data_IF_594815668424
#
_entry.id   IF_594815668424
#
_cell.length_a   1.000
_cell.length_b   1.000
_cell.length_c   1.000
_cell.angle_alpha   90.00
_cell.angle_beta   90.00
_cell.angle_gamma   90.00
#
_symmetry.space_group_name_H-M   'P 1'
#
loop_
_entity.id
_entity.type
_entity.pdbx_description
1 polymer ?
#
# COMPACT_ATOMS: atom_id res chain seq x y z
N UNK A 1 10.06 -21.23 2.52
CA UNK A 1 9.40 -20.65 1.00
C UNK A 1 10.40 -21.67 0.20
N UNK A 2 9.59 -22.46 -1.08
CA UNK A 2 9.69 -23.24 -1.59
C UNK A 2 9.52 -23.44 -3.07
N UNK A 3 10.02 -23.55 -4.18
CA UNK A 3 9.88 -23.41 -5.54
C UNK A 3 10.25 -24.23 -5.85
N UNK A 4 9.31 -24.59 -7.00
CA UNK A 4 9.03 -26.03 -7.76
C UNK A 4 9.02 -25.76 -9.15
N UNK A 5 10.05 -25.55 -10.16
CA UNK A 5 9.75 -25.97 -11.76
C UNK A 5 9.70 -27.05 -11.87
N UNK A 6 8.51 -26.88 -13.04
CA UNK A 6 8.24 -28.29 -13.87
C UNK A 6 7.90 -28.05 -15.42
N UNK A 7 8.67 -27.72 -16.43
CA UNK A 7 8.74 -27.34 -17.42
C UNK A 7 8.37 -25.62 -17.63
N UNK A 8 7.40 -25.49 -18.33
CA UNK A 8 6.91 -23.75 -18.25
C UNK A 8 5.97 -23.56 -16.82
N UNK A 9 5.95 -24.51 -15.90
CA UNK A 9 5.22 -24.14 -14.71
C UNK A 9 6.02 -23.66 -13.81
N UNK A 10 5.85 -22.99 -12.99
CA UNK A 10 6.39 -22.50 -11.30
C UNK A 10 5.28 -22.39 -10.47
N UNK A 11 5.46 -23.56 -9.50
CA UNK A 11 4.90 -23.25 -8.04
C UNK A 11 5.57 -22.40 -7.08
N UNK A 12 5.04 -21.85 -6.86
CA UNK A 12 5.76 -21.52 -4.92
C UNK A 12 4.37 -21.34 -3.98
N UNK A 13 5.19 -22.30 -2.58
CA UNK A 13 4.85 -22.39 -1.53
C UNK A 13 5.50 -21.99 -0.23
N UNK A 14 4.90 -20.90 0.58
CA UNK A 14 5.63 -20.39 1.93
C UNK A 14 4.32 -20.55 3.01
N UNK A 15 5.02 -20.68 3.81
CA UNK A 15 4.20 -20.65 5.39
C UNK A 15 5.24 -20.15 6.12
N UNK A 16 4.63 -19.06 7.07
CA UNK A 16 5.18 -19.16 8.36
C UNK A 16 4.38 -18.81 9.66
N UNK A 17 4.92 -19.15 10.66
CA UNK A 17 3.87 -19.23 11.79
C UNK A 17 4.92 -18.46 12.91
N UNK A 18 4.58 -17.44 13.95
CA UNK A 18 4.99 -16.50 14.82
C UNK A 18 4.53 -17.48 15.91
N UNK A 19 4.95 -17.61 17.30
CA UNK A 19 4.65 -17.92 18.07
C UNK A 19 5.08 -16.64 18.85
N UNK A 20 4.44 -16.20 20.01
CA UNK A 20 4.73 -15.15 20.63
C UNK A 20 3.91 -14.27 21.77
N UNK A 21 4.10 -14.77 23.56
CA UNK A 21 3.54 -13.78 24.16
C UNK A 21 3.65 -11.98 24.13
N UNK A 22 2.29 -11.46 24.20
CA UNK A 22 2.26 -10.14 23.99
C UNK A 22 2.29 -9.62 25.68
N UNK A 23 3.44 -9.02 26.17
CA UNK A 23 2.84 -8.11 27.14
C UNK A 23 2.75 -6.38 26.70
N UNK A 24 1.53 -6.25 26.58
CA UNK A 24 1.44 -4.23 27.17
C UNK A 24 1.14 -4.23 28.61
N UNK A 25 1.72 -3.24 29.00
CA UNK A 25 1.18 -2.49 30.42
C UNK A 25 0.77 -0.84 29.55
N UNK A 26 -0.06 -0.10 30.61
CA UNK A 26 -0.32 1.01 30.39
C UNK A 26 0.51 1.65 31.90
N UNK A 27 1.48 2.48 32.63
CA UNK A 27 1.83 3.06 33.64
C UNK A 27 1.27 2.95 34.53
N UNK A 28 -0.12 2.16 34.54
CA UNK A 28 -1.49 2.48 35.64
C UNK A 28 -1.52 1.03 36.05
N UNK A 29 -1.52 -0.02 34.93
CA UNK A 29 -2.48 -1.30 35.07
C UNK A 29 -1.41 -2.13 34.35
N UNK A 30 -0.27 -2.64 34.83
CA UNK A 30 0.44 -3.87 33.63
C UNK A 30 -0.72 -5.21 34.23
N UNK A 31 -1.25 -5.46 32.96
CA UNK A 31 -1.42 -6.74 32.74
C UNK A 31 -0.76 -7.65 31.58
N UNK A 32 -0.28 -8.71 32.00
CA UNK A 32 0.21 -10.11 31.72
C UNK A 32 -1.05 -10.79 30.97
N UNK A 33 -1.53 -10.38 29.35
CA UNK A 33 -2.36 -11.18 29.18
C UNK A 33 -1.58 -11.83 28.16
N UNK A 34 -1.33 -13.51 28.01
CA UNK A 34 -0.74 -13.78 27.32
C UNK A 34 -1.54 -14.14 26.05
N UNK A 35 -1.01 -13.54 24.72
CA UNK A 35 -2.01 -13.95 23.55
C UNK A 35 -1.14 -14.93 22.60
N UNK A 36 -1.59 -16.35 23.16
CA UNK A 36 -1.20 -17.03 22.15
C UNK A 36 -1.32 -16.98 20.21
N UNK A 37 -0.61 -16.37 19.84
CA UNK A 37 -0.83 -15.92 18.39
C UNK A 37 -0.54 -17.41 17.56
N UNK A 38 -1.66 -17.88 17.14
CA UNK A 38 -1.66 -19.22 16.69
C UNK A 38 -1.64 -19.46 14.83
N UNK A 39 -1.80 -17.93 14.50
CA UNK A 39 -1.93 -17.89 12.81
C UNK A 39 -1.21 -17.64 12.34
N UNK A 40 -1.31 -18.83 10.94
CA UNK A 40 -0.47 -18.80 9.65
C UNK A 40 -0.22 -17.68 8.85
N UNK A 41 0.91 -17.42 8.43
CA UNK A 41 0.89 -16.70 6.95
C UNK A 41 1.26 -17.50 6.00
N UNK A 42 0.69 -17.22 5.07
CA UNK A 42 0.67 -18.25 3.85
C UNK A 42 0.91 -17.42 2.74
N UNK A 43 1.58 -17.88 1.61
CA UNK A 43 1.69 -17.65 0.17
C UNK A 43 1.88 -19.26 -0.25
N UNK A 44 0.70 -18.71 -1.97
CA UNK A 44 0.87 -19.63 -2.99
C UNK A 44 0.78 -19.12 -4.35
N UNK A 45 1.30 -19.65 -5.17
CA UNK A 45 1.86 -19.21 -6.35
C UNK A 45 1.88 -20.23 -7.44
N UNK A 46 1.31 -19.54 -8.19
CA UNK A 46 1.58 -20.57 -9.77
C UNK A 46 1.92 -19.45 -10.91
N UNK A 47 2.86 -19.77 -11.79
CA UNK A 47 3.23 -18.87 -12.83
C UNK A 47 3.37 -20.15 -13.70
N UNK A 48 3.28 -19.79 -15.01
CA UNK A 48 2.90 -20.41 -16.21
C UNK A 48 3.37 -19.68 -17.72
N UNK A 49 4.82 -19.64 -17.81
CA UNK A 49 5.06 -19.14 -19.53
C UNK A 49 5.30 -19.45 -20.73
N UNK A 50 4.25 -19.75 -21.14
CA UNK A 50 4.23 -20.52 -22.25
C UNK A 50 5.61 -19.74 -23.43
N UNK A 51 6.08 -18.64 -23.44
CA UNK A 51 7.48 -18.51 -24.10
C UNK A 51 7.96 -18.00 -23.07
N UNK A 52 9.41 -17.47 -23.13
CA UNK A 52 10.63 -16.25 -22.65
C UNK A 52 9.79 -14.86 -22.18
N UNK A 53 8.82 -14.68 -22.86
CA UNK A 53 8.72 -13.01 -23.32
C UNK A 53 7.35 -12.92 -22.15
N UNK A 54 6.28 -14.30 -21.98
CA UNK A 54 4.71 -13.81 -21.43
C UNK A 54 5.06 -15.01 -20.62
N UNK A 55 4.18 -14.51 -19.43
CA UNK A 55 4.19 -15.20 -18.27
C UNK A 55 2.43 -14.79 -17.70
N UNK A 56 1.81 -16.41 -17.06
CA UNK A 56 0.40 -15.91 -16.67
C UNK A 56 0.52 -16.25 -15.29
N UNK A 57 -0.07 -15.26 -14.10
CA UNK A 57 0.38 -15.55 -13.24
C UNK A 57 -0.89 -15.98 -12.15
N UNK A 58 -0.73 -16.76 -11.01
CA UNK A 58 -1.95 -16.72 -9.61
C UNK A 58 -1.20 -17.06 -8.51
N UNK A 59 -1.79 -16.06 -7.68
CA UNK A 59 -1.84 -15.62 -6.35
C UNK A 59 -2.51 -15.70 -5.07
N UNK A 60 -2.25 -16.55 -4.23
CA UNK A 60 -3.07 -16.35 -2.80
C UNK A 60 -1.63 -16.02 -1.51
N UNK A 61 -2.44 -14.94 -1.11
CA UNK A 61 -1.32 -14.67 0.13
C UNK A 61 -2.48 -14.24 1.28
N UNK A 62 -1.71 -14.76 2.68
CA UNK A 62 -2.01 -14.21 4.03
C UNK A 62 -1.07 -13.48 4.77
N UNK A 63 -0.99 -12.26 5.33
CA UNK A 63 0.10 -11.84 5.99
C UNK A 63 -1.17 -11.80 7.22
N UNK A 64 -0.11 -11.45 8.06
CA UNK A 64 -0.89 -11.25 9.46
C UNK A 64 -0.30 -10.00 10.63
N UNK A 65 -1.59 -9.25 10.51
CA UNK A 65 -1.14 -8.25 11.55
C UNK A 65 -1.47 -8.41 13.58
N UNK A 66 -0.73 -7.49 14.29
CA UNK A 66 -0.58 -8.01 15.26
C UNK A 66 -2.67 -7.81 15.99
N UNK A 67 -2.47 -8.48 17.31
CA UNK A 67 -3.50 -8.00 17.91
C UNK A 67 -3.43 -6.40 18.46
N UNK A 68 -5.01 -5.85 18.64
CA UNK A 68 -4.82 -4.72 18.98
C UNK A 68 -4.68 -4.62 20.63
N UNK A 69 -4.25 -3.97 21.19
CA UNK A 69 -4.93 -3.58 22.89
C UNK A 69 -6.02 -3.16 23.20
N UNK A 70 -7.15 -3.36 23.72
CA UNK A 70 -8.47 -3.07 24.19
C UNK A 70 -8.15 -1.63 25.14
N UNK A 71 -8.32 -0.58 24.78
CA UNK A 71 -8.01 0.86 25.77
C UNK A 71 -8.95 1.22 25.79
N UNK A 72 -9.89 2.29 26.93
CA UNK A 72 -10.93 2.83 27.30
C UNK A 72 -10.15 3.95 26.97
N UNK A 73 -11.27 4.36 25.68
CA UNK A 73 -10.27 5.79 25.38
C UNK A 73 -11.34 7.00 25.25
N UNK A 74 -11.11 8.21 26.10
CA UNK A 74 -12.08 9.32 26.65
C UNK A 74 -13.06 8.49 27.42
N UNK A 75 -14.13 8.95 26.50
CA UNK A 75 -15.76 8.10 26.93
C UNK A 75 -16.40 6.86 26.79
N UNK A 76 -15.29 5.77 26.00
CA UNK A 76 -15.64 4.56 26.06
C UNK A 76 -15.06 3.65 26.86
N UNK A 77 -16.06 3.02 27.84
CA UNK A 77 -15.84 1.92 28.46
C UNK A 77 -16.36 0.55 27.67
N UNK A 78 -15.17 -0.32 27.43
CA UNK A 78 -15.49 -1.36 26.82
C UNK A 78 -15.68 -2.61 27.96
N UNK A 79 -16.45 -3.62 27.66
CA UNK A 79 -16.51 -4.72 28.54
C UNK A 79 -14.74 -5.57 28.58
N UNK A 80 -14.25 -5.43 27.59
CA UNK A 80 -12.80 -6.68 27.59
C UNK A 80 -12.29 -5.47 27.23
N UNK A 81 -11.81 -4.17 28.52
CA UNK A 81 -10.55 -3.33 28.70
C UNK A 81 -9.88 -3.91 29.22
N UNK A 82 -8.29 -3.58 28.43
CA UNK A 82 -7.11 -4.59 29.01
C UNK A 82 -7.29 -5.72 28.80
N UNK A 83 -7.74 -6.30 27.26
CA UNK A 83 -7.85 -7.89 26.36
C UNK A 83 -6.64 -6.94 25.54
N UNK A 84 -6.10 -8.11 25.59
CA UNK A 84 -5.22 -7.70 23.57
C UNK A 84 -6.33 -8.99 22.63
N UNK A 85 -6.94 -8.43 21.70
CA UNK A 85 -7.33 -8.86 20.67
C UNK A 85 -6.58 -9.94 20.11
N UNK A 86 -7.25 -10.85 18.94
CA UNK A 86 -6.47 -12.11 18.67
C UNK A 86 -5.75 -11.10 17.40
N UNK A 87 -4.55 -11.80 16.74
CA UNK A 87 -4.02 -11.46 15.33
C UNK A 87 -4.70 -11.82 14.67
N UNK A 88 -5.51 -10.87 13.08
CA UNK A 88 -6.28 -11.07 12.48
C UNK A 88 -5.28 -11.18 10.94
N UNK A 89 -5.42 -12.22 9.99
CA UNK A 89 -5.18 -12.54 8.74
C UNK A 89 -5.67 -11.18 7.66
N UNK A 90 -4.81 -10.75 7.24
CA UNK A 90 -5.26 -10.13 6.12
C UNK A 90 -4.80 -10.86 4.81
N UNK A 91 -5.74 -11.23 3.50
CA UNK A 91 -5.74 -11.99 2.29
C UNK A 91 -5.80 -10.91 1.46
N UNK A 92 -4.90 -11.39 -0.04
CA UNK A 92 -4.98 -11.61 -0.82
C UNK A 92 -5.11 -12.16 -1.99
N UNK A 93 -5.58 -12.19 -2.79
CA UNK A 93 -5.92 -13.00 -3.91
C UNK A 93 -5.40 -12.51 -5.69
N UNK A 94 -4.84 -12.70 -6.44
CA UNK A 94 -4.37 -11.74 -7.48
C UNK A 94 -4.06 -12.93 -8.54
N UNK A 95 -4.62 -12.16 -9.79
CA UNK A 95 -4.19 -12.54 -11.44
C UNK A 95 -3.83 -11.91 -12.03
N UNK A 96 -2.66 -12.32 -12.77
CA UNK A 96 -1.94 -11.51 -13.97
C UNK A 96 -1.07 -11.83 -14.81
N UNK A 97 -1.02 -10.56 -15.65
CA UNK A 97 -0.08 -11.24 -17.61
C UNK A 97 1.14 -10.55 -16.85
N UNK A 98 2.30 -10.92 -16.72
CA UNK A 98 3.39 -10.44 -17.15
C UNK A 98 4.23 -10.90 -18.55
N UNK A 99 4.23 -9.46 -19.34
CA UNK A 99 4.88 -9.44 -20.63
C UNK A 99 6.30 -8.56 -20.36
N UNK A 100 7.63 -9.25 -21.14
CA UNK A 100 8.86 -8.79 -20.93
C UNK A 100 9.19 -8.69 -23.02
N UNK A 101 9.08 -8.22 -23.03
CA UNK A 101 9.44 -7.98 -24.73
C UNK A 101 10.94 -7.63 -24.99
N UNK A 102 11.99 -8.56 -24.48
CA UNK A 102 13.16 -7.90 -24.27
C UNK A 102 13.66 -7.33 -23.22
N UNK A 103 15.04 -7.15 -23.10
CA UNK A 103 15.54 -6.06 -21.75
C UNK A 103 14.84 -4.68 -22.03
N UNK A 104 14.31 -4.53 -22.31
CA UNK A 104 13.80 -2.85 -22.91
C UNK A 104 12.43 -2.69 -22.41
N UNK A 105 11.31 -3.67 -22.37
CA UNK A 105 10.40 -3.58 -22.09
C UNK A 105 9.55 -4.69 -21.29
N UNK A 106 9.29 -4.20 -20.15
CA UNK A 106 8.60 -5.15 -19.35
C UNK A 106 7.36 -4.16 -18.70
N UNK A 107 5.97 -4.92 -18.92
CA UNK A 107 4.71 -4.53 -18.24
C UNK A 107 4.13 -5.88 -17.86
N UNK A 108 3.25 -5.34 -16.71
CA UNK A 108 2.35 -6.27 -15.74
C UNK A 108 1.09 -5.62 -15.71
N UNK A 109 0.30 -6.27 -15.67
CA UNK A 109 -1.24 -6.25 -15.58
C UNK A 109 -1.95 -7.41 -14.50
N UNK A 110 -2.71 -6.86 -13.46
CA UNK A 110 -2.93 -7.84 -12.20
C UNK A 110 -4.37 -7.37 -12.33
N UNK A 111 -5.10 -7.89 -11.76
CA UNK A 111 -6.28 -7.96 -10.62
C UNK A 111 -6.36 -8.54 -9.30
N UNK A 112 -7.03 -7.86 -8.47
CA UNK A 112 -6.51 -8.70 -7.21
C UNK A 112 -7.67 -7.99 -6.28
N UNK A 113 -7.95 -8.90 -5.09
CA UNK A 113 -8.96 -8.97 -4.31
C UNK A 113 -8.79 -9.05 -2.82
N UNK A 114 -8.29 -8.21 -2.15
CA UNK A 114 -7.46 -8.47 -1.09
C UNK A 114 -8.66 -7.98 0.31
N UNK A 115 -8.55 -8.40 1.21
CA UNK A 115 -9.47 -8.43 2.44
C UNK A 115 -8.70 -7.91 3.37
N UNK A 116 -8.97 -6.99 4.44
CA UNK A 116 -8.47 -6.54 5.87
C UNK A 116 -9.43 -6.57 6.74
N UNK A 117 -9.48 -7.20 7.56
CA UNK A 117 -9.95 -6.87 8.93
C UNK A 117 -9.88 -5.54 9.69
N UNK A 118 -10.63 -5.43 10.56
CA UNK A 118 -10.61 -3.98 11.01
C UNK A 118 -10.95 -4.20 12.25
N UNK A 119 -10.61 -3.18 13.13
CA UNK A 119 -11.13 -2.85 14.38
C UNK A 119 -12.09 -2.48 14.71
N UNK A 120 -13.73 -2.93 15.10
CA UNK A 120 -14.76 -2.35 15.16
C UNK A 120 -15.28 -2.29 16.74
N UNK A 121 -16.61 -1.33 16.82
CA UNK A 121 -16.66 -0.90 18.04
C UNK A 121 -18.57 -2.30 18.04
N UNK A 122 -18.93 -2.70 19.18
CA UNK A 122 -19.95 -3.52 18.75
C UNK A 122 -20.50 -3.44 20.20
N UNK A 123 -22.07 -3.14 19.86
CA UNK A 123 -22.47 -3.48 21.55
C UNK A 123 -23.10 -4.82 21.23
N UNK A 124 -23.65 -5.52 22.44
CA UNK A 124 -24.06 -6.79 22.78
C UNK A 124 -25.48 -6.46 23.06
N UNK A 125 -26.46 -8.11 23.21
CA UNK A 125 -27.85 -7.36 23.61
C UNK A 125 -28.26 -6.82 24.37
N UNK A 126 -27.26 -6.22 25.76
CA UNK A 126 -27.61 -5.73 27.13
C UNK A 126 -26.97 -3.95 26.94
N UNK A 127 -26.50 -3.88 25.37
CA UNK A 127 -26.12 -2.68 24.76
C UNK A 127 -24.59 -2.19 25.51
N UNK A 128 -23.69 -3.12 26.21
CA UNK A 128 -22.78 -3.14 26.28
C UNK A 128 -21.59 -3.19 24.85
N UNK A 129 -20.33 -2.02 25.28
CA UNK A 129 -19.43 -1.45 24.44
C UNK A 129 -18.19 -2.89 24.46
N UNK A 130 -17.87 -3.44 23.24
CA UNK A 130 -16.84 -4.35 23.05
C UNK A 130 -16.30 -4.03 21.80
N UNK A 131 -14.92 -4.06 21.98
CA UNK A 131 -14.00 -3.66 20.77
C UNK A 131 -13.34 -5.40 20.27
N UNK A 132 -13.79 -4.82 18.68
CA UNK A 132 -13.78 -6.83 18.62
C UNK A 132 -12.85 -6.30 16.54
N UNK A 133 -12.41 -7.55 16.28
CA UNK A 133 -11.56 -7.60 14.82
C UNK A 133 -12.39 -7.99 13.79
N UNK A 134 -14.05 -7.68 14.35
CA UNK A 134 -14.81 -8.55 13.40
C UNK A 134 -15.17 -7.37 11.94
N UNK A 135 -14.51 -6.26 11.78
CA UNK A 135 -14.74 -5.51 11.04
C UNK A 135 -13.74 -5.93 9.93
N UNK A 136 -14.09 -5.15 8.41
CA UNK A 136 -14.11 -5.54 7.31
C UNK A 136 -14.06 -4.59 6.38
N UNK A 137 -12.32 -4.17 5.57
CA UNK A 137 -12.44 -3.93 4.14
C UNK A 137 -12.23 -4.20 3.55
N UNK A 138 -13.02 -4.61 2.36
CA UNK A 138 -12.50 -5.01 0.71
C UNK A 138 -11.92 -4.09 -0.23
N UNK A 139 -10.71 -4.30 -0.60
CA UNK A 139 -10.23 -4.02 -2.16
C UNK A 139 -10.15 -4.62 -3.02
N UNK A 140 -10.74 -4.43 -4.35
CA UNK A 140 -10.46 -4.96 -5.50
C UNK A 140 -9.97 -4.21 -6.69
N UNK A 141 -9.42 -4.32 -7.50
CA UNK A 141 -9.01 -3.52 -8.47
C UNK A 141 -8.14 -4.14 -9.29
N UNK A 142 -7.49 -3.12 -10.46
CA UNK A 142 -6.48 -3.35 -11.61
C UNK A 142 -5.23 -2.87 -11.67
N UNK A 143 -4.08 -3.43 -11.15
CA UNK A 143 -2.87 -2.51 -11.23
C UNK A 143 -2.02 -3.05 -12.34
N UNK A 144 -1.68 -2.05 -13.54
CA UNK A 144 -0.73 -2.02 -14.42
C UNK A 144 0.54 -1.49 -14.33
N UNK A 145 1.51 -1.99 -14.61
CA UNK A 145 2.89 -1.18 -14.67
C UNK A 145 3.79 -1.34 -15.73
N UNK A 146 4.45 -0.50 -16.25
CA UNK A 146 5.66 -0.15 -16.92
C UNK A 146 6.55 0.24 -16.85
N UNK A 147 7.60 -0.43 -17.54
CA UNK A 147 8.89 -0.13 -17.80
C UNK A 147 9.91 -0.23 -19.57
N UNK A 148 10.39 0.68 -19.74
CA UNK A 148 10.69 0.81 -21.06
C UNK A 148 11.80 1.82 -21.67
N UNK A 149 12.49 0.91 -22.29
CA UNK A 149 13.89 2.03 -22.23
C UNK A 149 13.68 2.26 -23.47
N UNK A 150 14.27 3.33 -24.78
CA UNK A 150 13.99 3.32 -25.70
C UNK A 150 15.11 4.65 -26.11
N UNK A 151 15.22 4.42 -27.67
CA UNK A 151 16.33 5.26 -28.19
C UNK A 151 17.48 5.27 -27.66
N UNK A 152 17.99 4.60 -27.26
CA UNK A 152 19.29 4.45 -26.11
C UNK A 152 19.43 5.33 -24.95
N UNK A 153 18.46 6.46 -24.85
CA UNK A 153 18.65 7.91 -23.75
C UNK A 153 17.74 7.84 -23.07
N UNK A 154 16.51 6.80 -23.40
CA UNK A 154 15.27 7.68 -22.85
C UNK A 154 14.69 5.92 -21.83
N UNK A 155 14.16 6.43 -20.50
CA UNK A 155 13.14 5.35 -19.84
C UNK A 155 12.09 6.02 -19.47
N UNK A 156 11.23 5.11 -20.13
CA UNK A 156 9.53 5.23 -19.34
C UNK A 156 9.21 4.29 -18.17
N UNK A 157 8.53 4.88 -17.35
CA UNK A 157 8.32 3.71 -16.18
C UNK A 157 7.20 4.37 -15.78
N UNK A 158 6.14 4.03 -14.77
CA UNK A 158 4.75 4.07 -14.32
C UNK A 158 3.94 3.03 -14.46
N UNK A 159 2.69 3.63 -13.90
CA UNK A 159 1.49 2.30 -13.62
C UNK A 159 0.40 3.06 -13.30
N UNK A 160 -0.84 2.66 -13.67
CA UNK A 160 -1.85 2.96 -12.43
C UNK A 160 -2.87 1.94 -12.15
N UNK A 161 -3.54 2.80 -10.92
CA UNK A 161 -4.39 1.45 -10.18
C UNK A 161 -5.58 1.79 -10.60
N UNK A 162 -6.59 1.24 -11.03
CA UNK A 162 -8.34 1.07 -10.40
C UNK A 162 -8.27 0.17 -9.08
N UNK A 163 -9.15 1.23 -8.22
CA UNK A 163 -9.77 1.13 -6.77
C UNK A 163 -10.66 0.84 -6.43
N UNK A 164 -11.27 -0.51 -6.39
CA UNK A 164 -13.30 -0.82 -5.95
C UNK A 164 -12.68 -0.89 -4.15
N UNK A 165 -12.74 0.37 -3.06
CA UNK A 165 -12.58 -0.07 -2.00
C UNK A 165 -13.39 0.33 -0.95
N UNK A 166 -13.92 -0.83 -0.42
CA UNK A 166 -15.32 -1.10 0.00
C UNK A 166 -15.56 -1.46 1.70
N UNK A 167 -15.67 -0.35 2.67
CA UNK A 167 -16.37 -0.97 4.11
C UNK A 167 -17.03 -2.00 3.56
N UNK A 168 -16.89 -3.40 3.95
CA UNK A 168 -17.80 -4.80 3.91
C UNK A 168 -18.57 -5.10 5.30
N UNK A 169 -17.80 -4.36 6.26
CA UNK A 169 -18.23 -4.83 7.71
C UNK A 169 -17.99 -3.67 8.82
N UNK A 170 -18.94 -2.86 9.17
CA UNK A 170 -18.40 -1.74 10.01
C UNK A 170 -19.28 -1.89 11.35
N UNK A 171 -19.24 -1.06 12.41
CA UNK A 171 -19.95 -1.18 13.69
C UNK A 171 -21.38 -0.88 13.86
N UNK A 172 -22.30 -1.67 13.46
CA UNK A 172 -23.85 -1.94 13.56
C UNK A 172 -24.19 -1.92 12.03
N UNK A 173 -23.12 -2.06 11.36
CA UNK A 173 -23.58 -1.92 9.71
C UNK A 173 -24.01 -0.39 9.52
N UNK A 174 -23.39 0.42 10.19
CA UNK A 174 -23.40 1.70 9.61
C UNK A 174 -23.06 2.22 8.41
N UNK A 175 -22.20 1.49 7.98
CA UNK A 175 -21.02 1.88 6.97
C UNK A 175 -21.30 0.65 5.70
N UNK A 176 -21.58 -0.27 5.91
CA UNK A 176 -21.66 -1.42 5.12
C UNK A 176 -22.10 -0.93 3.94
N UNK A 177 -21.21 -1.04 2.90
CA UNK A 177 -21.13 -0.91 1.38
C UNK A 177 -20.59 0.73 0.97
N UNK A 178 -20.29 1.49 1.93
CA UNK A 178 -19.79 2.49 1.59
C UNK A 178 -18.40 2.70 1.42
N UNK A 179 -17.49 3.31 0.92
CA UNK A 179 -16.27 3.60 0.51
C UNK A 179 -15.50 3.93 1.62
N UNK A 180 -14.17 3.49 1.20
CA UNK A 180 -13.12 3.67 2.61
C UNK A 180 -12.45 4.97 1.98
N UNK A 181 -12.73 5.46 3.62
CA UNK A 181 -12.33 6.97 3.50
C UNK A 181 -10.65 7.57 2.60
N UNK A 182 -10.52 8.17 1.70
CA UNK A 182 -9.45 8.96 1.40
C UNK A 182 -9.00 7.71 -0.01
N UNK A 183 -9.91 6.90 -0.15
CA UNK A 183 -9.47 6.35 -0.94
C UNK A 183 -9.50 6.24 -2.84
N UNK A 184 -9.17 6.76 -3.52
CA UNK A 184 -9.77 7.40 -5.16
C UNK A 184 -9.46 6.49 -5.50
N UNK A 185 -10.70 6.50 -6.61
CA UNK A 185 -11.09 4.87 -7.66
C UNK A 185 -10.02 4.87 -8.82
N UNK A 186 -9.35 6.33 -8.96
CA UNK A 186 -8.29 5.96 -9.91
C UNK A 186 -6.67 6.47 -9.53
N UNK A 187 -5.68 6.12 -9.77
CA UNK A 187 -4.49 6.54 -9.45
C UNK A 187 -3.13 6.33 -10.45
N UNK A 188 -2.42 6.69 -10.96
CA UNK A 188 -1.29 7.14 -11.72
C UNK A 188 -0.20 7.67 -11.02
N UNK A 189 1.19 6.46 -11.34
CA UNK A 189 2.11 7.72 -11.55
C UNK A 189 2.90 7.24 -13.05
N UNK A 190 3.73 8.24 -13.67
CA UNK A 190 4.58 8.57 -14.49
C UNK A 190 5.36 8.78 -14.69
N UNK A 191 7.10 8.42 -15.19
CA UNK A 191 7.99 9.18 -15.40
C UNK A 191 8.82 8.59 -16.65
N UNK A 192 9.58 9.94 -17.17
CA UNK A 192 10.26 10.09 -18.36
C UNK A 192 11.58 10.52 -17.52
N UNK A 193 12.70 9.41 -17.91
CA UNK A 193 13.85 10.02 -17.91
C UNK A 193 14.96 9.83 -19.27
N UNK A 194 15.62 11.07 -19.17
CA UNK A 194 16.92 11.19 -20.22
C UNK A 194 18.05 11.11 -19.53
N UNK A 195 18.79 10.21 -20.81
CA UNK A 195 20.17 9.86 -19.96
C UNK A 195 20.77 10.66 -21.58
N UNK A 196 21.57 11.80 -21.17
CA UNK A 196 22.29 12.36 -22.46
C UNK A 196 23.25 11.38 -22.59
N UNK A 197 24.14 11.18 -21.08
CA UNK A 197 25.37 10.40 -21.15
C UNK A 197 25.06 9.35 -19.91
N UNK A 198 26.30 8.71 -19.58
CA UNK A 198 26.25 7.66 -18.52
C UNK A 198 25.88 8.38 -16.98
N UNK A 199 27.17 9.51 -16.72
CA UNK A 199 26.71 10.44 -15.61
C UNK A 199 25.69 11.12 -15.45
N UNK A 200 24.78 11.46 -15.97
CA UNK A 200 23.60 12.60 -16.21
C UNK A 200 22.41 11.83 -16.47
N UNK A 201 21.31 12.44 -15.40
CA UNK A 201 20.00 12.05 -15.92
C UNK A 201 19.22 13.21 -15.75
N UNK A 202 18.00 13.47 -16.42
CA UNK A 202 17.38 14.35 -16.16
C UNK A 202 15.83 13.82 -15.93
N UNK A 203 14.58 13.35 -14.95
CA UNK A 203 13.78 12.87 -14.80
C UNK A 203 12.59 13.68 -14.57
N UNK A 204 11.58 13.49 -15.18
CA UNK A 204 10.33 14.28 -14.86
C UNK A 204 8.80 13.01 -14.62
N UNK A 205 8.58 13.67 -13.48
CA UNK A 205 7.46 12.03 -12.72
C UNK A 205 6.41 13.26 -12.68
N UNK A 206 4.90 12.60 -13.04
CA UNK A 206 4.03 12.80 -13.13
C UNK A 206 3.03 12.38 -12.44
N UNK A 207 2.55 12.48 -11.09
CA UNK A 207 1.85 11.93 -10.43
C UNK A 207 0.03 11.68 -10.28
N UNK A 208 -0.85 11.40 -10.20
CA UNK A 208 -2.84 11.48 -10.59
C UNK A 208 -3.40 11.10 -9.95
N UNK A 209 -4.04 10.94 -8.98
CA UNK A 209 -4.49 11.07 -8.13
C UNK A 209 -6.37 10.94 -8.47
N UNK A 210 -7.33 10.13 -8.55
CA UNK A 210 -8.88 10.70 -8.56
C UNK A 210 -9.38 10.80 -7.42
N UNK A 211 -10.46 11.45 -7.77
CA UNK A 211 -12.06 11.40 -6.51
C UNK A 211 -11.62 10.44 -5.63
N UNK A 212 -10.95 11.09 -4.30
CA UNK A 212 -11.86 10.07 -3.01
C UNK A 212 -13.36 10.20 -2.67
N UNK A 213 -13.01 9.43 -1.42
CA UNK A 213 -14.54 9.84 -0.74
C UNK A 213 -14.04 10.12 0.69
N UNK A 214 -15.63 10.71 1.31
CA UNK A 214 -15.29 11.17 2.79
C UNK A 214 -16.60 10.38 2.98
N UNK A 215 -16.90 9.69 3.36
CA UNK A 215 -18.26 9.19 4.55
C UNK A 215 -19.09 10.14 6.08
N UNK A 216 -20.32 10.78 5.30
CA UNK A 216 -20.36 11.44 6.62
C UNK A 216 -21.29 10.37 7.54
N UNK A 217 -21.34 10.99 8.63
CA UNK A 217 -22.43 9.76 9.47
C UNK A 217 -24.02 9.12 8.78
N UNK A 218 -24.71 10.39 8.30
CA UNK A 218 -25.99 9.48 7.60
C UNK A 218 -25.67 8.95 5.95
N UNK A 219 -24.60 8.39 6.00
CA UNK A 219 -24.01 7.98 4.64
C UNK A 219 -23.65 8.23 3.55
N UNK A 220 -23.58 9.89 3.71
CA UNK A 220 -23.75 10.72 2.15
C UNK A 220 -21.89 10.43 2.11
N UNK A 221 -21.74 10.13 0.98
CA UNK A 221 -20.40 10.41 0.66
C UNK A 221 -19.75 11.57 -0.05
N UNK A 222 -18.91 12.50 0.10
CA UNK A 222 -18.47 13.73 -0.62
C UNK A 222 -17.32 13.23 -1.36
N UNK A 223 -17.19 14.34 -1.99
CA UNK A 223 -16.08 14.13 -3.36
C UNK A 223 -14.74 14.88 -2.57
N UNK A 224 -14.10 14.22 -2.61
CA UNK A 224 -12.48 14.82 -2.51
C UNK A 224 -11.68 15.16 -3.83
N UNK A 225 -11.40 16.35 -4.22
CA UNK A 225 -11.15 16.41 -4.95
C UNK A 225 -9.67 15.92 -6.10
N UNK A 226 -9.65 15.68 -7.33
CA UNK A 226 -8.60 14.45 -7.78
C UNK A 226 -7.49 15.81 -7.92
N UNK A 227 -6.68 15.37 -7.98
CA UNK A 227 -4.90 16.32 -7.72
C UNK A 227 -3.77 15.75 -9.06
N UNK A 228 -3.19 16.35 -9.71
CA UNK A 228 -1.94 16.20 -9.97
C UNK A 228 -0.96 16.70 -9.84
N UNK A 229 0.21 16.29 -9.58
CA UNK A 229 1.68 16.57 -9.40
C UNK A 229 2.38 16.33 -9.73
N UNK A 230 3.45 17.48 -10.53
CA UNK A 230 4.58 16.96 -11.52
C UNK A 230 5.81 17.60 -10.33
N UNK A 231 6.98 16.25 -10.63
CA UNK A 231 8.29 16.91 -10.03
C UNK A 231 9.12 16.59 -10.75
N UNK A 232 10.33 16.98 -10.84
CA UNK A 232 11.65 17.05 -11.58
C UNK A 232 12.59 16.59 -10.70
N UNK A 233 13.47 15.58 -11.30
CA UNK A 233 14.93 15.42 -10.51
C UNK A 233 15.61 15.55 -12.03
N UNK A 234 16.94 16.59 -11.43
CA UNK A 234 18.21 16.28 -12.43
C UNK A 234 19.68 15.46 -11.31
N UNK A 235 20.30 14.77 -11.68
CA UNK A 235 21.42 13.85 -11.13
C UNK A 235 22.88 14.15 -12.19
N UNK A 236 23.60 13.99 -11.73
CA UNK A 236 25.14 13.83 -12.38
C UNK A 236 26.70 13.58 -11.00
N UNK A 237 27.01 12.33 -12.05
CA UNK A 237 28.23 11.87 -11.24
C UNK A 237 28.67 12.48 -11.94
N UNK A 238 30.52 12.62 -10.47
CA UNK A 238 31.44 13.13 -11.35
C UNK A 238 32.28 12.44 -10.43
N UNK A 239 33.76 12.72 -10.63
CA UNK A 239 35.10 12.43 -9.43
C UNK A 239 35.69 13.94 -8.89
N UNK A 240 35.75 13.43 -7.37
CA UNK A 240 36.26 15.24 -7.17
C UNK A 240 37.57 14.60 -6.23
N UNK A 241 39.27 14.61 -7.08
CA UNK A 241 39.90 14.34 -6.32
C UNK A 241 39.89 12.55 -6.07
N UNK A 242 39.79 11.86 -6.90
CA UNK A 242 39.47 10.24 -6.86
C UNK A 242 38.34 9.69 -6.48
N UNK A 243 37.91 10.53 -5.74
CA UNK A 243 36.41 9.96 -5.08
C UNK A 243 35.35 10.25 -5.86
N UNK A 244 34.27 9.15 -6.42
CA UNK A 244 32.95 9.03 -6.87
C UNK A 244 32.29 10.35 -6.00
N UNK A 245 31.58 11.31 -6.67
CA UNK A 245 30.14 11.86 -6.20
C UNK A 245 28.99 12.00 -6.96
N UNK A 246 28.42 11.69 -6.81
CA UNK A 246 26.85 11.97 -6.97
C UNK A 246 26.10 13.52 -6.78
N UNK A 247 25.63 14.42 -7.48
CA UNK A 247 24.97 14.90 -7.44
C UNK A 247 23.53 14.92 -7.85
N UNK A 248 22.36 15.60 -6.97
CA UNK A 248 21.40 15.27 -7.11
C UNK A 248 20.50 16.18 -6.83
N UNK A 249 19.61 17.35 -8.06
CA UNK A 249 19.05 18.23 -7.49
C UNK A 249 17.38 17.82 -7.84
N UNK A 250 16.15 18.24 -7.05
CA UNK A 250 15.19 17.83 -7.37
C UNK A 250 13.90 18.99 -6.85
N UNK A 251 12.94 19.41 -7.80
CA UNK A 251 11.81 20.59 -7.48
C UNK A 251 10.70 19.32 -7.34
N UNK A 252 10.11 19.41 -6.15
CA UNK A 252 8.87 18.44 -6.00
C UNK A 252 7.30 19.82 -5.96
N UNK A 253 6.39 19.47 -6.20
CA UNK A 253 5.21 19.96 -6.30
C UNK A 253 5.32 21.15 -7.44
N UNK A 254 6.04 20.99 -8.85
CA UNK A 254 6.47 22.28 -9.41
C UNK A 254 5.29 23.20 -9.81
N UNK A 255 4.17 22.56 -9.80
CA UNK A 255 3.35 23.59 -10.49
C UNK A 255 2.89 24.59 -9.01
N UNK A 256 3.34 24.30 -7.59
CA UNK A 256 2.92 24.79 -6.39
C UNK A 256 1.20 24.95 -6.01
N UNK A 257 0.86 23.86 -6.94
CA UNK A 257 -0.78 23.09 -6.29
C UNK A 257 -0.99 22.28 -5.02
N UNK A 258 -1.71 23.37 -4.51
CA UNK A 258 -2.50 22.68 -3.05
C UNK A 258 -3.69 22.27 -3.08
N UNK A 259 -3.25 21.10 -3.04
CA UNK A 259 -4.76 19.96 -2.27
C UNK A 259 -4.93 19.64 -0.86
N UNK A 260 -5.68 19.01 -0.75
CA UNK A 260 -6.25 17.47 0.42
C UNK A 260 -5.56 16.42 -0.18
N UNK A 261 -5.23 16.07 1.34
CA UNK A 261 -4.49 14.58 1.23
C UNK A 261 -5.58 13.82 2.32
N UNK A 262 -6.25 12.80 2.33
CA UNK A 262 -7.09 12.39 2.77
C UNK A 262 -5.68 11.04 3.77
N UNK A 263 -5.71 11.58 5.17
CA UNK A 263 -4.97 10.66 5.87
C UNK A 263 -6.35 9.28 6.97
N UNK A 264 -6.56 8.56 6.85
CA UNK A 264 -6.67 7.27 7.42
C UNK A 264 -6.34 7.15 8.77
N UNK A 265 -6.96 6.98 9.99
CA UNK A 265 -6.83 6.50 11.08
C UNK A 265 -8.08 6.15 11.71
N UNK A 266 -7.72 6.58 13.45
CA UNK A 266 -8.57 6.43 14.41
C UNK A 266 -9.46 7.97 14.20
N UNK A 267 -9.06 8.93 13.53
CA UNK A 267 -9.59 10.31 13.40
C UNK A 267 -8.95 10.52 11.63
N UNK A 268 -10.23 9.94 10.91
CA UNK A 268 -9.55 10.67 9.20
C UNK A 268 -9.49 11.83 9.31
N UNK A 269 -8.72 12.18 8.67
CA UNK A 269 -7.96 14.12 8.94
C UNK A 269 -7.93 14.23 7.23
N UNK A 270 -7.57 15.52 6.76
CA UNK A 270 -7.17 15.82 5.84
C UNK A 270 -6.48 16.88 6.09
N UNK A 271 -5.52 16.96 5.13
CA UNK A 271 -3.93 17.61 5.39
C UNK A 271 -3.95 18.25 3.98
N UNK A 272 -3.16 19.84 4.11
CA UNK A 272 -2.71 20.19 2.86
C UNK A 272 -0.99 19.29 2.57
N UNK A 273 -1.35 19.05 1.12
CA UNK A 273 0.17 18.62 0.47
C UNK A 273 1.30 19.90 0.93
N UNK A 274 2.07 19.40 0.47
CA UNK A 274 3.74 19.89 0.91
C UNK A 274 3.31 20.86 -0.16
N UNK A 275 3.60 22.22 -0.46
CA UNK A 275 4.11 23.30 -1.20
C UNK A 275 5.32 22.93 -1.81
N UNK A 276 5.17 23.53 -3.62
CA UNK A 276 6.82 23.56 -3.77
C UNK A 276 8.04 23.46 -2.84
N UNK A 277 8.67 22.43 -3.40
CA UNK A 277 9.77 22.21 -2.57
C UNK A 277 11.10 21.86 -3.43
N UNK A 278 12.40 22.14 -2.61
CA UNK A 278 13.56 22.09 -3.53
C UNK A 278 14.64 20.90 -2.37
N UNK A 279 15.08 20.01 -3.14
CA UNK A 279 16.57 19.56 -2.72
C UNK A 279 17.64 19.49 -3.70
N UNK A 280 19.07 19.68 -2.54
CA UNK A 280 20.05 19.41 -3.26
C UNK A 280 20.42 18.22 -2.16
N UNK A 281 21.40 17.38 -3.06
CA UNK A 281 22.29 16.50 -2.12
C UNK A 281 23.42 16.06 -2.99
N UNK A 282 24.57 15.62 -2.04
CA UNK A 282 25.16 15.23 -2.93
C UNK A 282 25.68 13.69 -2.10
N UNK A 283 26.47 12.99 -2.65
CA UNK A 283 26.54 11.25 -2.18
C UNK A 283 28.03 10.63 -3.10
N UNK A 284 28.78 10.73 -1.71
CA UNK A 284 29.96 10.16 -1.44
C UNK A 284 30.16 8.49 -1.53
N UNK A 285 31.34 8.11 -2.42
CA UNK A 285 31.54 6.62 -2.37
C UNK A 285 32.57 6.41 -1.63
N UNK A 286 32.70 5.71 -1.04
CA UNK A 286 33.67 5.28 -0.20
C UNK A 286 34.76 3.79 -0.26
#
# INVERSE_FOLDING_TARGET
MDKIEVGKLTLLAAASRRHGDYVRGTTAKQQKNNVKDNNWATTFGLSYAPTDDLSFYAAKAASRNRGTAVVAAGKKNYENDGEILPSVRNTNAEIGIKYKANDNLMMTLAYFDMKQPQTIDVKDANGKLWLTNNGLNRYKGIDFSLNASFADKWNAFGGFEWLDARQEKTADGKYDGCHVFGSGEWSSVWGLEYKPDEDTSFTGRLSYVGVGKYVKENKEELDIPSHVTLDLFASHKTNINGMPVKFTAACYNVANDSHWIAQAGQNNKFMLNNPRSFMLSAEFEF
#
